data_IF_150287071698
#
_entry.id   IF_150287071698
#
_cell.length_a   1.000
_cell.length_b   1.000
_cell.length_c   1.000
_cell.angle_alpha   90.00
_cell.angle_beta   90.00
_cell.angle_gamma   90.00
#
_symmetry.space_group_name_H-M   'P 1'
#
loop_
_entity.id
_entity.type
_entity.pdbx_description
1 polymer ?
#
# COMPACT_ATOMS: atom_id res chain seq x y z
N UNK A 1 -9.04 4.58 -23.06
CA UNK A 1 -8.55 4.41 -22.01
C UNK A 1 -8.28 5.62 -21.08
N UNK A 2 -9.26 5.67 -19.67
CA UNK A 2 -8.43 6.86 -18.96
C UNK A 2 -7.14 6.76 -18.38
N UNK A 3 -6.01 7.87 -18.56
CA UNK A 3 -4.70 7.73 -17.79
C UNK A 3 -4.58 7.23 -16.31
N UNK A 4 -4.23 6.62 -15.99
CA UNK A 4 -4.55 6.12 -14.37
C UNK A 4 -2.82 6.71 -13.66
N UNK A 5 -3.07 7.62 -12.76
CA UNK A 5 -1.72 8.02 -11.75
C UNK A 5 -1.98 8.67 -10.47
N UNK A 6 -0.86 8.55 -10.13
CA UNK A 6 -0.84 9.44 -8.72
C UNK A 6 -1.36 10.89 -8.30
N UNK A 7 -2.21 11.31 -8.00
CA UNK A 7 -2.89 12.66 -7.62
C UNK A 7 -2.48 13.46 -6.78
N UNK A 8 -2.20 12.70 -5.51
CA UNK A 8 -1.60 13.28 -4.22
C UNK A 8 -0.67 12.12 -3.08
N UNK A 9 0.31 12.07 -2.62
CA UNK A 9 1.14 11.58 -1.59
C UNK A 9 0.85 12.01 -0.10
N UNK A 10 0.28 11.29 0.52
CA UNK A 10 0.10 11.71 1.81
C UNK A 10 1.26 10.79 2.57
N UNK A 11 1.57 11.64 3.67
CA UNK A 11 2.38 10.64 4.99
C UNK A 11 1.94 11.01 5.90
N UNK A 12 1.60 9.97 6.41
CA UNK A 12 0.26 10.04 7.82
C UNK A 12 1.64 10.01 8.69
N UNK A 13 2.60 9.33 9.28
CA UNK A 13 3.39 8.80 9.99
C UNK A 13 4.99 8.01 9.24
N UNK A 14 5.95 8.71 9.22
CA UNK A 14 7.26 8.03 9.01
C UNK A 14 8.42 8.84 9.30
N UNK A 15 9.29 8.38 10.34
CA UNK A 15 9.97 8.49 11.27
C UNK A 15 9.54 9.96 12.17
N UNK A 16 10.32 11.03 11.94
CA UNK A 16 9.54 12.45 12.42
C UNK A 16 8.84 12.99 11.14
N UNK A 17 8.30 12.40 10.61
CA UNK A 17 7.66 13.30 9.07
C UNK A 17 6.35 12.46 9.98
N UNK A 18 5.47 13.60 9.69
CA UNK A 18 3.53 13.46 9.93
C UNK A 18 2.80 14.89 9.28
N UNK A 19 1.89 13.68 8.79
CA UNK A 19 0.57 14.83 8.81
C UNK A 19 0.96 15.75 6.89
N UNK A 20 1.88 15.03 6.73
CA UNK A 20 2.53 15.84 5.15
C UNK A 20 1.40 15.46 3.95
N UNK A 21 0.70 16.34 3.74
CA UNK A 21 0.33 15.79 1.91
C UNK A 21 1.33 16.89 1.02
N UNK A 22 1.17 15.50 -0.13
CA UNK A 22 1.85 16.22 -1.44
C UNK A 22 0.87 16.35 -2.37
N UNK A 23 0.33 17.43 -3.03
CA UNK A 23 -0.50 17.53 -4.21
C UNK A 23 0.26 17.31 -5.28
N UNK A 24 -0.25 16.17 -6.11
CA UNK A 24 1.02 16.05 -7.37
C UNK A 24 -0.16 16.67 -8.79
N UNK A 25 -1.10 16.25 -9.45
CA UNK A 25 -2.05 16.68 -10.61
C UNK A 25 -3.29 16.15 -10.33
N UNK A 26 -4.42 16.54 -10.42
CA UNK A 26 -5.56 15.87 -10.75
C UNK A 26 -5.78 15.63 -12.44
N UNK A 27 -5.09 16.33 -13.40
CA UNK A 27 -5.11 16.24 -15.06
C UNK A 27 -3.85 15.41 -15.56
N UNK A 28 -3.15 15.06 -15.25
CA UNK A 28 -1.83 15.03 -15.70
C UNK A 28 -0.82 14.24 -14.73
N UNK A 29 0.00 13.34 -15.62
CA UNK A 29 0.86 12.46 -14.67
C UNK A 29 2.34 13.50 -14.13
N UNK A 30 2.43 13.27 -13.02
CA UNK A 30 3.97 14.00 -12.86
C UNK A 30 4.77 13.37 -11.75
N UNK A 31 6.17 13.66 -12.46
CA UNK A 31 7.12 12.89 -11.37
C UNK A 31 7.59 13.37 -10.09
N UNK A 32 7.29 12.69 -9.29
CA UNK A 32 8.13 13.00 -7.75
C UNK A 32 9.57 13.15 -7.62
N UNK A 33 9.97 14.28 -6.83
CA UNK A 33 12.05 13.94 -6.79
C UNK A 33 11.68 14.45 -4.87
N UNK A 34 12.00 13.91 -4.37
CA UNK A 34 12.31 14.05 -2.62
C UNK A 34 13.60 14.69 -2.91
N UNK A 35 14.11 15.73 -2.48
CA UNK A 35 15.53 16.17 -2.30
C UNK A 35 15.28 16.41 -0.66
N UNK A 36 16.96 16.74 0.02
CA UNK A 36 17.25 17.23 1.12
C UNK A 36 18.00 16.14 1.91
N UNK A 37 18.77 16.80 2.87
CA UNK A 37 20.00 16.38 3.63
C UNK A 37 19.66 15.02 3.73
N UNK A 38 20.92 13.92 4.48
CA UNK A 38 21.05 12.44 4.38
C UNK A 38 20.13 12.49 5.90
N UNK A 39 19.95 11.79 6.27
CA UNK A 39 18.90 11.04 7.93
C UNK A 39 17.68 12.08 7.37
N UNK A 40 17.03 13.02 6.80
CA UNK A 40 15.31 13.42 6.86
C UNK A 40 14.40 12.75 5.83
N UNK A 41 14.66 11.57 5.87
CA UNK A 41 13.79 10.44 5.99
C UNK A 41 13.09 9.89 4.40
N UNK A 42 13.80 10.82 3.25
CA UNK A 42 13.57 10.23 2.11
C UNK A 42 13.27 8.35 1.46
N UNK A 43 14.51 8.32 1.88
CA UNK A 43 14.80 6.62 2.19
C UNK A 43 13.34 5.72 2.71
N UNK A 44 13.26 6.13 3.90
CA UNK A 44 12.02 6.03 4.54
C UNK A 44 10.72 6.18 3.89
N UNK A 45 10.65 7.00 3.33
CA UNK A 45 9.53 7.66 2.70
C UNK A 45 8.99 6.96 1.26
N UNK A 46 9.91 6.43 0.83
CA UNK A 46 9.90 5.78 -0.80
C UNK A 46 9.47 4.62 -0.01
N UNK A 47 10.10 3.87 1.27
CA UNK A 47 10.00 2.48 1.23
C UNK A 47 9.10 2.24 1.91
N UNK A 48 8.01 2.98 2.69
CA UNK A 48 6.78 3.13 2.90
C UNK A 48 5.82 3.21 1.53
N UNK A 49 5.71 3.99 0.68
CA UNK A 49 5.20 4.25 -0.33
C UNK A 49 5.01 3.25 -1.00
N UNK A 50 6.31 2.86 -1.49
CA UNK A 50 6.48 1.51 -1.93
C UNK A 50 5.57 0.06 -1.30
N UNK A 51 5.82 0.17 0.30
CA UNK A 51 4.86 -1.11 0.53
C UNK A 51 3.32 -0.58 0.59
N UNK A 52 2.92 0.43 0.20
CA UNK A 52 1.48 1.52 0.14
C UNK A 52 1.19 0.64 -1.20
N UNK A 53 2.51 0.78 -2.48
CA UNK A 53 1.66 0.38 -3.81
C UNK A 53 1.55 -1.06 -3.78
N UNK A 54 2.53 -1.54 -3.35
CA UNK A 54 2.27 -2.97 -3.31
C UNK A 54 0.96 -3.35 -2.90
N UNK A 55 0.72 -3.53 -1.47
CA UNK A 55 -0.60 -3.28 -1.17
C UNK A 55 -1.92 -2.48 -1.57
N UNK A 56 -1.77 -2.00 -2.19
CA UNK A 56 -3.13 -0.84 -2.83
C UNK A 56 -3.12 -1.63 -4.89
N UNK A 57 -2.55 -2.33 -4.79
CA UNK A 57 -2.20 -3.06 -6.50
C UNK A 57 -2.90 -4.37 -6.26
N UNK A 58 -2.59 -5.02 -5.11
CA UNK A 58 -3.76 -6.17 -4.71
C UNK A 58 -4.51 -6.39 -3.71
N UNK A 59 -4.68 -4.77 -3.19
CA UNK A 59 -5.86 -5.27 -1.56
C UNK A 59 -7.22 -5.39 -2.54
N UNK A 60 -8.03 -6.39 -1.20
CA UNK A 60 -9.10 -6.51 -1.51
C UNK A 60 -10.04 -5.62 -1.41
N UNK A 61 -9.99 -5.01 -0.60
CA UNK A 61 -10.77 -4.03 -0.32
C UNK A 61 -10.54 -2.63 -0.12
N UNK A 62 -11.46 -1.42 -0.26
CA UNK A 62 -10.82 -0.30 -0.06
C UNK A 62 -10.77 0.34 1.25
N UNK A 63 -10.26 1.52 1.82
CA UNK A 63 -9.99 2.23 3.59
C UNK A 63 -11.62 2.12 3.77
N UNK A 64 -12.74 2.91 2.62
CA UNK A 64 -13.85 3.20 3.33
C UNK A 64 -14.70 1.95 4.00
N UNK A 65 -14.42 0.93 3.31
CA UNK A 65 -14.99 -1.08 3.69
C UNK A 65 -14.28 -1.39 4.85
N UNK A 66 -13.37 -0.67 4.85
CA UNK A 66 -12.37 -1.46 6.42
C UNK A 66 -13.35 -0.64 7.24
N UNK A 67 -13.25 1.02 6.99
CA UNK A 67 -13.97 1.94 8.06
C UNK A 67 -15.59 1.34 8.33
N UNK A 68 -16.37 1.09 7.48
CA UNK A 68 -17.46 0.80 7.95
C UNK A 68 -17.79 -0.66 8.35
N UNK A 69 -16.98 -1.54 8.40
CA UNK A 69 -17.07 -2.56 8.60
C UNK A 69 -16.74 -2.96 10.05
N UNK A 70 -15.30 -2.43 10.48
CA UNK A 70 -14.64 -1.45 11.51
C UNK A 70 -16.12 -0.90 13.18
N UNK A 71 -16.76 0.30 12.51
CA UNK A 71 -18.18 0.65 12.62
C UNK A 71 -19.38 0.34 12.97
N UNK A 72 -19.41 -0.52 12.10
CA UNK A 72 -20.53 -1.56 12.49
C UNK A 72 -20.17 -2.87 13.58
N UNK A 73 -18.82 -3.18 13.34
CA UNK A 73 -18.39 -4.36 14.45
C UNK A 73 -18.22 -3.99 15.80
N UNK A 74 -17.91 -2.74 15.83
CA UNK A 74 -17.84 -2.04 17.02
C UNK A 74 -19.36 -1.22 17.62
N UNK A 75 -19.89 -1.13 16.90
CA UNK A 75 -21.73 -1.28 17.44
C UNK A 75 -22.02 -1.91 18.13
N UNK A 76 -21.54 -3.27 17.32
CA UNK A 76 -22.24 -5.24 17.96
C UNK A 76 -21.61 -5.29 19.35
N UNK A 77 -20.51 -4.95 19.69
CA UNK A 77 -19.85 -5.01 20.92
C UNK A 77 -20.01 -4.47 22.21
N UNK A 78 -20.37 -3.24 21.66
CA UNK A 78 -21.21 -2.38 22.78
C UNK A 78 -22.65 -3.02 23.22
N UNK A 79 -23.00 -3.91 23.16
CA UNK A 79 -24.09 -4.77 23.38
C UNK A 79 -23.59 -5.40 24.53
N UNK A 80 -24.78 -5.57 25.28
CA UNK A 80 -24.74 -6.92 26.36
C UNK A 80 -24.86 -7.92 26.23
N UNK A 81 -23.95 -8.80 26.76
CA UNK A 81 -23.79 -10.60 26.85
C UNK A 81 -23.72 -11.26 27.58
N UNK A 82 -25.25 -12.13 27.82
CA UNK A 82 -25.34 -12.77 28.92
C UNK A 82 -26.06 -14.18 28.49
N UNK A 83 -25.63 -14.35 27.70
CA UNK A 83 -24.99 -16.22 27.36
C UNK A 83 -24.12 -16.64 26.80
N UNK A 84 -23.59 -17.70 27.43
CA UNK A 84 -22.41 -18.28 26.33
C UNK A 84 -21.93 -18.60 25.48
N UNK A 85 -23.05 -18.28 24.46
CA UNK A 85 -23.07 -18.69 23.00
C UNK A 85 -22.75 -17.17 22.64
N UNK A 86 -22.96 -16.20 23.40
CA UNK A 86 -22.99 -14.93 22.60
C UNK A 86 -21.86 -14.32 23.17
N UNK A 87 -20.98 -14.91 24.31
CA UNK A 87 -19.51 -14.81 24.38
C UNK A 87 -18.89 -15.26 23.47
N UNK A 88 -18.99 -16.51 22.82
CA UNK A 88 -17.94 -17.08 22.19
C UNK A 88 -18.21 -16.16 20.91
N UNK A 89 -19.46 -15.71 20.15
CA UNK A 89 -19.81 -14.83 19.11
C UNK A 89 -19.02 -13.34 19.74
N UNK A 90 -18.82 -13.19 20.32
CA UNK A 90 -18.08 -11.35 21.00
C UNK A 90 -16.66 -11.62 20.69
N UNK A 91 -16.14 -13.03 21.28
CA UNK A 91 -14.69 -13.96 21.14
C UNK A 91 -13.98 -13.36 19.53
N UNK A 92 -14.55 -14.18 18.53
CA UNK A 92 -15.02 -14.10 17.37
C UNK A 92 -14.87 -12.27 16.75
N UNK A 93 -16.09 -12.11 16.68
CA UNK A 93 -15.99 -10.19 16.63
C UNK A 93 -14.85 -9.55 17.47
N UNK A 94 -14.29 -9.63 18.28
CA UNK A 94 -13.21 -8.90 18.49
C UNK A 94 -12.10 -9.02 17.79
N UNK A 95 -11.79 -10.92 17.31
CA UNK A 95 -10.45 -11.14 16.26
C UNK A 95 -10.94 -10.37 15.08
N UNK A 96 -12.43 -10.34 14.60
CA UNK A 96 -12.46 -9.77 13.60
C UNK A 96 -12.20 -8.11 13.10
N UNK A 97 -12.21 -7.71 14.42
CA UNK A 97 -11.93 -6.06 14.26
C UNK A 97 -10.58 -6.05 14.45
N UNK A 98 -9.85 -7.12 14.98
CA UNK A 98 -8.58 -6.09 15.04
C UNK A 98 -7.78 -6.70 13.62
N UNK A 99 -8.35 -7.80 13.20
CA UNK A 99 -8.05 -8.05 11.48
C UNK A 99 -8.19 -6.81 10.49
N UNK A 100 -9.25 -6.23 10.93
CA UNK A 100 -9.87 -5.23 9.87
C UNK A 100 -9.40 -4.06 10.29
N UNK A 101 -8.58 -3.86 11.63
CA UNK A 101 -8.04 -2.51 11.82
C UNK A 101 -6.37 -2.75 11.34
N UNK A 102 -5.78 -3.91 11.19
CA UNK A 102 -4.26 -4.30 10.73
C UNK A 102 -4.77 -3.97 9.57
N UNK A 103 -5.94 -4.50 8.37
CA UNK A 103 -5.89 -4.19 7.28
C UNK A 103 -5.95 -2.43 6.96
N UNK A 104 -6.98 -1.73 7.84
CA UNK A 104 -7.14 -0.45 7.72
C UNK A 104 -5.73 0.00 7.45
N UNK A 105 -4.95 -0.13 8.70
CA UNK A 105 -3.65 0.34 9.00
C UNK A 105 -3.13 0.72 7.49
N UNK A 106 -2.54 0.21 6.90
CA UNK A 106 -1.80 -0.19 5.28
C UNK A 106 -2.55 0.92 4.52
N UNK A 107 -4.16 1.59 4.54
CA UNK A 107 -4.50 2.51 4.09
C UNK A 107 -4.25 4.04 4.51
N UNK A 108 -3.95 4.28 6.23
CA UNK A 108 -4.01 5.13 7.26
C UNK A 108 -2.94 5.24 7.62
N UNK A 109 -1.90 4.40 7.68
CA UNK A 109 -0.97 4.42 8.09
C UNK A 109 0.62 4.82 7.10
N UNK A 110 1.72 5.03 7.19
CA UNK A 110 3.16 5.38 7.11
C UNK A 110 3.29 6.53 5.57
N UNK A 111 3.20 5.70 4.77
CA UNK A 111 2.50 6.63 3.29
C UNK A 111 1.80 6.31 2.46
N UNK A 112 1.18 6.80 1.99
CA UNK A 112 -0.16 6.59 0.69
C UNK A 112 0.23 7.11 -0.24
N UNK A 113 -1.05 6.80 -1.21
CA UNK A 113 -1.33 7.91 -2.53
C UNK A 113 -2.91 7.60 -3.13
N UNK A 114 -2.92 8.61 -3.58
CA UNK A 114 -4.41 8.64 -3.88
C UNK A 114 -4.12 8.44 -5.60
N UNK A 115 -5.13 7.88 -6.51
CA UNK A 115 -5.45 7.93 -7.52
C UNK A 115 -6.16 8.20 -8.16
N UNK A 116 -6.36 8.61 -9.79
CA UNK A 116 -7.29 8.82 -10.47
C UNK A 116 -8.39 7.98 -10.74
N UNK A 117 -7.80 6.55 -10.36
CA UNK A 117 -8.81 5.73 -10.41
C UNK A 117 -8.04 4.39 -9.53
N UNK A 118 -8.14 4.21 -8.29
CA UNK A 118 -7.70 2.97 -7.87
C UNK A 118 -7.96 1.67 -8.37
N UNK A 119 -9.24 1.44 -8.86
CA UNK A 119 -9.74 0.17 -9.70
C UNK A 119 -8.68 0.25 -11.18
N UNK A 120 -8.75 1.15 -11.52
CA UNK A 120 -7.64 1.14 -13.08
C UNK A 120 -6.73 0.91 -12.62
N UNK A 121 -6.04 1.47 -11.50
CA UNK A 121 -4.95 1.24 -11.14
C UNK A 121 -4.50 -0.07 -10.74
N UNK A 122 -5.20 -0.97 -10.05
CA UNK A 122 -5.53 -2.68 -9.95
C UNK A 122 -5.55 -3.66 -10.88
N UNK A 123 -6.45 -2.91 -11.92
CA UNK A 123 -6.78 -3.95 -13.23
C UNK A 123 -5.84 -3.38 -14.02
N UNK A 124 -5.33 -2.58 -14.34
CA UNK A 124 -3.71 -2.36 -14.95
C UNK A 124 -2.83 -3.14 -14.71
N UNK A 125 -2.20 -3.67 -13.54
CA UNK A 125 -1.58 -3.98 -12.47
C UNK A 125 -1.56 -5.54 -12.80
N UNK A 126 -3.12 -6.05 -12.60
CA UNK A 126 -3.16 -7.34 -12.87
C UNK A 126 -3.15 -8.27 -14.32
N UNK A 127 -3.27 -7.00 -15.05
CA UNK A 127 -3.34 -7.02 -16.78
C UNK A 127 -1.42 -7.35 -17.24
N UNK A 128 -0.93 -6.93 -16.46
CA UNK A 128 0.25 -6.65 -16.64
C UNK A 128 0.52 -5.25 -17.80
N UNK A 129 0.01 -4.42 -17.67
CA UNK A 129 -0.19 -3.04 -18.00
C UNK A 129 0.64 -1.94 -17.46
N UNK A 130 0.75 -2.47 -16.28
CA UNK A 130 1.34 -1.59 -14.91
C UNK A 130 2.12 -2.43 -14.06
N UNK A 131 3.80 -1.92 -13.64
CA UNK A 131 5.04 -2.77 -13.21
C UNK A 131 4.83 -1.56 -12.33
N UNK A 132 5.21 -2.34 -10.80
CA UNK A 132 5.65 -1.03 -9.42
C UNK A 132 7.00 -2.03 -9.82
N UNK A 133 8.08 -0.99 -9.97
CA UNK A 133 9.67 -1.01 -9.80
C UNK A 133 10.22 -0.58 -8.09
N UNK A 134 10.53 -1.03 -7.65
CA UNK A 134 11.41 -0.39 -6.41
C UNK A 134 12.91 -0.50 -6.68
N UNK A 135 13.93 0.65 -6.86
CA UNK A 135 15.35 0.65 -6.66
C UNK A 135 15.79 0.86 -5.32
N UNK A 136 15.99 0.39 -4.46
CA UNK A 136 16.60 0.25 -3.44
C UNK A 136 18.12 0.93 -3.28
N UNK A 137 18.55 1.46 -2.43
CA UNK A 137 19.87 2.21 -2.38
C UNK A 137 21.16 1.13 -2.08
N UNK A 138 20.97 0.01 -2.39
CA UNK A 138 22.01 -1.07 -2.03
C UNK A 138 22.12 -1.39 -3.42
N UNK A 139 23.03 -0.61 -3.94
CA UNK A 139 23.64 -0.67 -5.48
C UNK A 139 24.63 -1.94 -6.37
N UNK A 140 24.28 -2.88 -5.41
CA UNK A 140 25.10 -4.26 -5.79
C UNK A 140 24.48 -4.62 -7.14
N UNK A 141 25.03 -4.09 -8.33
CA UNK A 141 25.04 -5.01 -9.81
C UNK A 141 25.81 -6.27 -9.57
N UNK A 142 25.24 -7.33 -9.41
CA UNK A 142 25.55 -8.55 -9.65
C UNK A 142 25.35 -8.62 -10.88
N UNK A 143 25.99 -8.28 -12.11
CA UNK A 143 26.08 -8.61 -13.10
C UNK A 143 26.46 -10.48 -14.01
N UNK A 144 25.50 -11.30 -13.33
CA UNK A 144 25.30 -12.64 -13.79
C UNK A 144 25.40 -12.63 -15.69
N UNK A 145 26.34 -13.31 -16.30
CA UNK A 145 26.36 -13.20 -17.13
C UNK A 145 25.84 -14.92 -17.67
N UNK A 146 24.97 -14.78 -17.57
CA UNK A 146 23.74 -15.93 -18.16
C UNK A 146 24.29 -16.45 -19.88
N UNK A 147 25.05 -17.56 -20.05
CA UNK A 147 25.61 -18.13 -21.26
C UNK A 147 23.96 -18.78 -22.11
N UNK A 148 23.04 -18.35 -21.73
CA UNK A 148 21.29 -19.25 -22.17
C UNK A 148 20.86 -17.66 -21.77
N UNK A 149 20.29 -17.03 -23.01
CA UNK A 149 18.70 -16.13 -22.93
C UNK A 149 17.59 -16.96 -22.99
N UNK A 150 17.17 -16.87 -21.68
CA UNK A 150 15.85 -17.28 -21.85
C UNK A 150 14.70 -16.19 -21.81
N UNK A 151 13.69 -16.82 -22.43
CA UNK A 151 12.78 -15.73 -22.83
C UNK A 151 11.55 -15.68 -20.53
N UNK A 152 12.41 -14.63 -20.43
CA UNK A 152 11.63 -14.41 -18.84
C UNK A 152 10.12 -13.65 -19.16
N UNK A 153 9.15 -14.23 -18.49
CA UNK A 153 8.26 -13.92 -18.74
C UNK A 153 7.77 -12.99 -17.91
N UNK A 154 7.58 -11.81 -18.09
CA UNK A 154 7.41 -10.39 -17.40
C UNK A 154 6.49 -10.73 -16.13
N UNK A 155 7.17 -10.72 -14.98
CA UNK A 155 5.77 -10.15 -13.43
C UNK A 155 5.97 -8.96 -12.93
N UNK A 156 4.78 -8.75 -12.52
CA UNK A 156 3.41 -7.33 -12.15
C UNK A 156 4.95 -6.97 -11.22
N UNK A 157 5.39 -7.46 -10.21
CA UNK A 157 6.60 -6.79 -9.12
C UNK A 157 7.58 -7.19 -9.87
N UNK A 158 8.86 -6.81 -9.54
CA UNK A 158 10.47 -6.56 -8.93
C UNK A 158 11.19 -6.43 -8.38
N UNK A 159 10.98 -7.42 -6.98
CA UNK A 159 12.32 -6.75 -6.03
C UNK A 159 13.82 -7.20 -6.25
N UNK A 160 14.35 -5.72 -6.91
CA UNK A 160 15.97 -6.00 -7.04
C UNK A 160 16.49 -6.13 -6.29
N UNK A 161 16.18 -6.29 -4.95
CA UNK A 161 16.75 -6.64 -3.46
C UNK A 161 17.06 -8.49 -3.47
N UNK A 162 15.89 -8.72 -3.99
CA UNK A 162 15.85 -10.07 -3.28
C UNK A 162 15.88 -11.39 -4.25
N UNK A 163 17.12 -10.92 -5.33
CA UNK A 163 17.86 -12.09 -6.30
C UNK A 163 19.05 -12.23 -5.89
N UNK A 164 19.50 -13.33 -5.79
CA UNK A 164 20.24 -14.17 -5.11
C UNK A 164 21.78 -13.89 -5.93
#
# INVERSE_FOLDING_TARGET
>A
MEPTFATAIQIHHVRHLQDIEIPLSQETRKHLILTGKNGSGKTSVLNALSSFLAYAATAYATQEFYENLISYRKGQLSQEVTTESARQKRLQNQRDLEDWQRELAHWTDGATANFTSLAAFQEKYQNGELILAYFGDNRKIAVETSSVIEKVELQPVYDMEAQP
#
